data_IF_547401470538
#
_entry.id   IF_547401470538
#
_cell.length_a   1.000
_cell.length_b   1.000
_cell.length_c   1.000
_cell.angle_alpha   90.00
_cell.angle_beta   90.00
_cell.angle_gamma   90.00
#
_symmetry.space_group_name_H-M   'P 1'
#
loop_
_entity.id
_entity.type
_entity.pdbx_description
1 polymer ?
#
# COMPACT_ATOMS: atom_id res chain seq x y z
N UNK A 1 -8.55 -23.26 -6.16
CA UNK A 1 -9.42 -21.45 -5.91
C UNK A 1 -8.64 -21.05 -4.96
N UNK A 2 -7.52 -20.24 -5.99
CA UNK A 2 -6.37 -19.83 -5.35
C UNK A 2 -7.00 -18.60 -3.86
N UNK A 3 -6.76 -18.82 -2.71
CA UNK A 3 -7.05 -18.03 -1.55
C UNK A 3 -6.80 -16.57 -2.11
N UNK A 4 -7.56 -15.73 -2.22
CA UNK A 4 -7.80 -13.94 -2.39
C UNK A 4 -6.69 -13.61 -1.05
N UNK A 5 -5.42 -12.99 -1.71
CA UNK A 5 -4.39 -12.54 -0.90
C UNK A 5 -4.77 -11.04 -0.95
N UNK A 6 -5.81 -10.70 -0.64
CA UNK A 6 -6.11 -9.01 -0.38
C UNK A 6 -6.07 -8.94 1.03
N UNK A 7 -4.77 -8.05 1.27
CA UNK A 7 -4.87 -7.07 2.60
C UNK A 7 -5.65 -6.54 3.09
N UNK A 8 -6.39 -6.76 4.41
CA UNK A 8 -7.44 -6.49 4.80
C UNK A 8 -7.47 -4.93 5.06
N UNK A 9 -6.44 -4.27 5.33
CA UNK A 9 -6.27 -2.89 5.33
C UNK A 9 -4.74 -2.63 4.48
N UNK A 10 -4.53 -1.27 4.45
CA UNK A 10 -3.46 -0.75 3.91
C UNK A 10 -2.25 -0.80 5.33
N UNK A 11 -1.20 -1.25 4.62
CA UNK A 11 0.09 -1.45 5.49
C UNK A 11 1.30 -0.56 4.78
N UNK A 12 1.60 0.16 6.03
CA UNK A 12 2.59 1.38 5.50
C UNK A 12 4.34 -0.43 5.46
N UNK A 13 4.52 0.40 4.12
CA UNK A 13 5.93 -0.04 3.72
C UNK A 13 6.92 0.29 3.83
N UNK A 14 7.20 2.16 3.86
CA UNK A 14 8.11 2.60 4.31
C UNK A 14 7.76 3.68 4.88
N UNK A 15 7.92 3.27 6.18
CA UNK A 15 7.88 4.55 7.01
C UNK A 15 8.74 5.68 7.21
N UNK A 16 8.55 7.39 7.61
CA UNK A 16 9.80 8.20 7.44
C UNK A 16 9.75 7.96 9.24
N UNK A 17 10.78 7.93 10.53
CA UNK A 17 10.64 8.05 11.75
C UNK A 17 12.07 9.04 11.97
N UNK A 18 11.31 10.73 12.37
CA UNK A 18 13.03 11.20 12.84
C UNK A 18 13.26 11.35 11.13
N UNK A 19 13.08 11.52 9.86
CA UNK A 19 14.12 11.65 8.61
C UNK A 19 14.52 10.41 8.29
N UNK A 20 14.45 9.44 9.46
CA UNK A 20 15.14 8.13 8.59
C UNK A 20 13.98 7.40 8.08
N UNK A 21 14.13 6.91 7.16
CA UNK A 21 13.82 5.93 6.40
C UNK A 21 13.59 4.35 6.65
N UNK A 22 12.50 3.68 7.15
CA UNK A 22 12.78 2.28 7.51
C UNK A 22 11.43 1.49 6.82
N UNK A 23 11.66 0.38 6.74
CA UNK A 23 11.09 -0.45 5.75
C UNK A 23 10.40 -1.65 6.57
N UNK A 24 9.09 -1.91 6.26
CA UNK A 24 8.48 -2.56 7.18
C UNK A 24 8.62 -4.04 6.30
N UNK A 25 9.25 -4.68 7.40
CA UNK A 25 9.23 -6.47 7.54
C UNK A 25 8.05 -6.90 7.07
N UNK A 26 6.48 -6.76 8.03
CA UNK A 26 5.84 -7.60 7.35
C UNK A 26 5.27 -7.17 6.48
N UNK A 27 5.37 -5.87 5.62
CA UNK A 27 4.70 -5.89 4.28
C UNK A 27 5.96 -6.34 3.06
N UNK A 28 6.92 -6.26 3.23
CA UNK A 28 8.29 -7.26 2.70
C UNK A 28 7.70 -8.43 3.00
N UNK A 29 7.31 -9.22 3.62
CA UNK A 29 7.13 -10.73 3.49
C UNK A 29 5.79 -11.20 2.86
N UNK A 30 4.91 -10.16 3.01
CA UNK A 30 3.54 -10.43 2.10
C UNK A 30 3.88 -10.20 0.19
N UNK A 31 4.57 -8.89 0.28
CA UNK A 31 4.91 -8.72 -1.01
C UNK A 31 5.70 -9.76 -1.57
N UNK A 32 6.91 -10.43 -0.71
CA UNK A 32 7.47 -11.81 -1.14
C UNK A 32 6.60 -12.90 -1.71
N UNK A 33 5.06 -12.92 -1.16
CA UNK A 33 4.42 -14.14 -1.43
C UNK A 33 3.86 -13.74 -2.72
N UNK A 34 3.72 -12.79 -3.65
CA UNK A 34 2.97 -12.59 -4.71
C UNK A 34 4.15 -12.93 -5.77
N UNK A 35 3.41 -14.28 -6.68
CA UNK A 35 4.53 -14.47 -7.84
C UNK A 35 3.60 -13.83 -9.11
N UNK A 36 2.56 -13.43 -9.12
CA UNK A 36 2.17 -12.87 -10.28
C UNK A 36 2.54 -11.49 -10.85
N UNK A 37 2.39 -11.51 -12.05
CA UNK A 37 2.69 -10.23 -12.49
C UNK A 37 1.67 -8.85 -11.89
N UNK A 38 2.29 -7.69 -11.29
CA UNK A 38 1.83 -6.65 -10.40
C UNK A 38 1.77 -5.38 -11.14
N UNK A 39 0.65 -4.90 -10.92
CA UNK A 39 0.67 -3.28 -11.59
C UNK A 39 0.79 -2.60 -10.58
N UNK A 40 1.78 -1.69 -10.24
CA UNK A 40 1.95 -0.97 -9.35
C UNK A 40 1.58 0.99 -9.28
N UNK A 41 0.55 1.35 -8.67
CA UNK A 41 0.06 2.70 -8.55
C UNK A 41 0.25 3.52 -7.74
N UNK A 42 1.25 4.54 -8.04
CA UNK A 42 1.69 5.65 -6.87
C UNK A 42 0.77 6.81 -6.84
N UNK A 43 0.51 7.48 -5.65
CA UNK A 43 -0.06 9.10 -5.63
C UNK A 43 0.84 10.04 -4.64
N UNK A 44 1.60 10.85 -5.06
CA UNK A 44 2.00 11.65 -4.43
C UNK A 44 1.54 13.08 -4.52
N UNK A 45 2.22 13.78 -3.37
CA UNK A 45 1.20 15.39 -3.49
C UNK A 45 1.88 16.06 -2.09
N UNK A 46 1.28 17.44 -2.05
CA UNK A 46 1.02 17.78 -0.81
C UNK A 46 0.25 17.15 0.06
N UNK A 47 0.41 17.62 1.32
CA UNK A 47 -0.54 17.08 2.27
C UNK A 47 -2.03 17.51 2.61
N UNK A 48 -2.82 16.69 2.83
CA UNK A 48 -4.39 16.76 2.69
C UNK A 48 -4.62 17.23 1.23
N UNK A 49 -4.11 16.40 0.05
CA UNK A 49 -4.72 17.02 -1.18
C UNK A 49 -5.68 15.62 -1.38
N UNK A 50 -6.28 15.18 -0.79
CA UNK A 50 -6.88 13.75 -0.89
C UNK A 50 -6.28 13.07 -1.52
N UNK A 51 -5.04 12.62 -1.19
CA UNK A 51 -4.47 11.30 -1.74
C UNK A 51 -5.41 10.10 -1.63
N UNK A 52 -5.27 10.11 0.15
CA UNK A 52 -6.46 8.47 0.31
C UNK A 52 -7.04 8.40 -0.25
N UNK A 53 -8.29 9.77 -0.73
CA UNK A 53 -9.07 9.29 -1.05
C UNK A 53 -9.10 8.61 -2.53
N UNK A 54 -8.12 9.22 -3.38
CA UNK A 54 -8.06 8.48 -4.62
C UNK A 54 -7.76 7.42 -4.37
N UNK A 55 -6.72 7.02 -3.83
CA UNK A 55 -6.64 5.43 -3.78
C UNK A 55 -7.64 4.57 -3.24
N UNK A 56 -8.43 5.48 -2.12
CA UNK A 56 -9.53 4.45 -1.63
C UNK A 56 -10.31 4.39 -2.98
N UNK A 57 -10.71 4.91 -3.88
CA UNK A 57 -11.36 5.09 -5.13
C UNK A 57 -11.03 4.52 -6.04
N UNK A 58 -9.79 3.96 -6.12
CA UNK A 58 -9.02 3.10 -6.80
C UNK A 58 -9.01 1.74 -6.46
N UNK A 59 -9.26 1.63 -5.34
CA UNK A 59 -9.61 0.22 -4.82
C UNK A 59 -11.14 -0.33 -4.62
N UNK A 60 -11.86 0.62 -5.02
CA UNK A 60 -13.36 0.12 -4.97
C UNK A 60 -14.15 0.39 -3.88
N UNK A 61 -13.11 1.11 -2.73
CA UNK A 61 -13.74 1.44 -1.69
C UNK A 61 -14.73 3.29 -1.42
N UNK A 62 -15.41 2.85 -0.84
CA UNK A 62 -15.88 4.58 0.01
C UNK A 62 -15.84 5.41 0.92
N UNK A 63 -14.63 5.06 1.95
CA UNK A 63 -14.19 6.07 2.56
C UNK A 63 -13.04 6.34 2.25
#
# INVERSE_FOLDING_TARGET
MSKTRLMPSPVCLVENVNGSLNVNKDALEFLSGINEPVVVVSVVGLYRTGKSYLMNRLAGQQT
#
